data_IF_454337659450
#
_entry.id   IF_454337659450
#
_cell.length_a   1.000
_cell.length_b   1.000
_cell.length_c   1.000
_cell.angle_alpha   90.00
_cell.angle_beta   90.00
_cell.angle_gamma   90.00
#
_symmetry.space_group_name_H-M   'P 1'
#
loop_
_entity.id
_entity.type
_entity.pdbx_description
1 polymer ?
#
# COMPACT_ATOMS: atom_id res chain seq x y z
N UNK A 1 -22.83 27.64 2.69
CA UNK A 1 -22.60 26.39 2.24
C UNK A 1 -21.06 26.12 2.04
N UNK A 2 -20.12 25.32 2.84
CA UNK A 2 -18.61 25.04 2.25
C UNK A 2 -18.29 24.78 0.82
N UNK A 3 -17.42 25.35 0.22
CA UNK A 3 -17.13 25.22 -1.28
C UNK A 3 -16.59 23.67 -1.11
N UNK A 4 -17.05 22.60 -1.46
CA UNK A 4 -16.42 21.60 -2.05
C UNK A 4 -15.54 21.42 -2.86
N UNK A 5 -14.79 22.25 -3.19
CA UNK A 5 -14.27 22.59 -4.53
C UNK A 5 -12.81 22.04 -3.84
N UNK A 6 -11.80 21.12 -4.76
CA UNK A 6 -10.62 20.41 -4.39
C UNK A 6 -9.71 21.01 -5.00
N UNK A 7 -9.15 21.84 -3.93
CA UNK A 7 -8.16 23.05 -4.10
C UNK A 7 -6.88 22.36 -4.36
N UNK A 8 -6.59 21.91 -2.92
CA UNK A 8 -5.11 21.30 -2.39
C UNK A 8 -4.30 20.21 -3.26
N UNK A 9 -3.56 20.23 -4.00
CA UNK A 9 -2.64 20.10 -4.60
C UNK A 9 -1.80 19.18 -3.83
N UNK A 10 -1.71 17.61 -4.64
CA UNK A 10 -0.99 16.34 -3.49
C UNK A 10 -1.56 15.32 -2.87
N UNK A 11 -0.68 14.31 -2.95
CA UNK A 11 -1.28 13.51 -1.64
C UNK A 11 -0.90 13.31 -0.13
N UNK A 12 -2.03 13.26 0.79
CA UNK A 12 -2.07 13.32 1.87
C UNK A 12 -1.74 12.28 3.08
N UNK A 13 -0.75 11.81 3.41
CA UNK A 13 -0.71 10.81 4.68
C UNK A 13 -1.45 10.60 5.75
N UNK A 14 -2.69 9.83 6.49
CA UNK A 14 -2.62 9.74 7.85
C UNK A 14 -2.78 8.72 8.41
N UNK A 15 -1.73 8.23 8.97
CA UNK A 15 -1.73 6.97 9.84
C UNK A 15 -3.01 6.65 11.37
N UNK A 16 -3.73 5.53 10.83
CA UNK A 16 -4.74 4.88 11.58
C UNK A 16 -4.11 3.54 11.88
N UNK A 17 -4.70 3.21 13.40
CA UNK A 17 -4.68 1.76 13.72
C UNK A 17 -5.83 1.38 13.96
N UNK A 18 -6.20 0.29 13.07
CA UNK A 18 -7.70 -0.59 13.06
C UNK A 18 -7.18 -2.20 14.43
N UNK A 19 -7.92 -2.11 14.73
CA UNK A 19 -7.39 -3.25 16.01
C UNK A 19 -8.57 -3.98 16.93
N UNK A 20 -8.16 -4.92 17.43
CA UNK A 20 -8.92 -5.36 18.33
C UNK A 20 -8.47 -5.77 19.85
N UNK A 21 -9.12 -6.17 20.80
CA UNK A 21 -8.30 -6.58 22.20
C UNK A 21 -9.44 -7.58 22.72
N UNK A 22 -9.08 -8.30 23.45
CA UNK A 22 -10.00 -9.27 23.61
C UNK A 22 -9.32 -10.23 24.96
N UNK A 23 -10.51 -10.40 26.10
CA UNK A 23 -10.49 -11.37 27.27
C UNK A 23 -11.40 -12.17 27.22
N UNK A 24 -10.81 -13.54 27.64
CA UNK A 24 -11.16 -14.58 28.02
C UNK A 24 -12.22 -14.21 29.19
N UNK A 25 -13.42 -14.78 29.10
CA UNK A 25 -14.38 -14.49 30.52
C UNK A 25 -13.99 -15.71 31.57
N UNK A 26 -13.38 -16.70 31.38
CA UNK A 26 -13.55 -17.84 32.54
C UNK A 26 -14.58 -18.77 32.48
N UNK A 27 -14.64 -19.62 33.48
CA UNK A 27 -16.10 -19.99 33.92
C UNK A 27 -16.79 -19.35 34.64
N UNK A 28 -16.97 -18.29 34.18
CA UNK A 28 -17.78 -17.11 35.62
C UNK A 28 -18.83 -16.46 33.95
N UNK A 29 -18.53 -16.88 32.83
CA UNK A 29 -19.01 -16.37 31.50
C UNK A 29 -20.30 -17.57 31.88
N UNK A 30 -21.65 -17.24 30.93
CA UNK A 30 -22.56 -18.15 30.47
C UNK A 30 -22.14 -19.65 30.74
N UNK A 31 -20.83 -19.68 30.15
CA UNK A 31 -20.45 -21.15 30.21
C UNK A 31 -21.05 -21.85 29.09
N UNK A 32 -22.09 -21.68 28.40
CA UNK A 32 -22.42 -22.75 27.00
C UNK A 32 -22.23 -21.68 25.66
N UNK A 33 -22.20 -20.56 25.88
CA UNK A 33 -22.70 -19.70 24.43
C UNK A 33 -21.30 -18.64 23.80
N UNK A 34 -20.92 -17.84 24.88
CA UNK A 34 -20.16 -17.13 24.81
C UNK A 34 -18.21 -17.20 25.46
N UNK A 35 -17.46 -17.22 25.22
CA UNK A 35 -16.00 -17.96 25.87
C UNK A 35 -15.05 -16.58 26.02
N UNK A 36 -15.28 -15.38 24.95
CA UNK A 36 -14.52 -14.13 25.08
C UNK A 36 -15.86 -12.56 25.31
N UNK A 37 -14.94 -11.51 25.57
CA UNK A 37 -15.51 -10.46 25.49
C UNK A 37 -14.43 -10.11 24.66
N UNK A 38 -14.74 -9.02 23.42
CA UNK A 38 -14.08 -8.24 22.48
C UNK A 38 -14.09 -6.99 22.12
N UNK A 39 -13.31 -5.85 22.30
CA UNK A 39 -13.50 -4.70 21.63
C UNK A 39 -12.41 -4.45 20.59
N UNK A 40 -13.25 -4.42 19.23
CA UNK A 40 -12.89 -4.02 18.37
C UNK A 40 -12.87 -2.10 17.75
N UNK A 41 -12.22 -1.56 17.47
CA UNK A 41 -11.66 -0.56 17.40
C UNK A 41 -11.07 0.07 16.53
N UNK A 42 -10.77 1.56 15.99
CA UNK A 42 -10.35 2.57 15.05
C UNK A 42 -9.17 3.94 16.10
N UNK A 43 -8.48 4.05 15.82
CA UNK A 43 -7.42 5.18 16.22
C UNK A 43 -6.95 5.38 15.88
N UNK A 44 -6.48 7.04 16.08
CA UNK A 44 -5.01 7.87 15.21
C UNK A 44 -4.07 6.91 16.10
N UNK A 45 -2.43 7.27 15.68
CA UNK A 45 -1.49 6.35 16.16
C UNK A 45 -1.20 6.67 16.92
N UNK A 46 -1.17 8.06 17.89
CA UNK A 46 -0.96 7.79 19.33
C UNK A 46 -2.24 8.77 20.33
N UNK A 47 -3.23 7.51 19.82
CA UNK A 47 -4.23 7.69 20.53
C UNK A 47 -5.05 9.15 20.45
N UNK A 48 -4.97 9.84 19.02
CA UNK A 48 -4.97 10.98 19.17
C UNK A 48 -6.94 10.76 18.09
N UNK A 49 -7.52 11.85 18.27
CA UNK A 49 -8.89 12.13 17.38
C UNK A 49 -8.54 12.26 15.77
N UNK A 50 -9.85 11.73 15.56
CA UNK A 50 -9.74 11.56 14.18
C UNK A 50 -10.93 11.89 13.78
N UNK A 51 -10.18 14.01 13.04
CA UNK A 51 -11.31 14.75 13.07
C UNK A 51 -12.36 14.73 11.76
N UNK A 52 -11.65 14.03 10.49
CA UNK A 52 -11.65 14.00 9.57
C UNK A 52 -12.59 12.56 9.18
N UNK A 53 -12.78 11.66 10.51
CA UNK A 53 -14.12 10.68 10.18
C UNK A 53 -15.13 11.43 10.76
N UNK A 54 -16.50 10.99 9.89
CA UNK A 54 -17.71 11.20 10.36
C UNK A 54 -18.51 10.03 11.07
N UNK A 55 -18.04 8.90 10.57
CA UNK A 55 -18.50 8.03 11.28
C UNK A 55 -17.88 6.83 11.16
N UNK A 56 -17.82 5.17 11.90
CA UNK A 56 -17.57 3.87 11.55
C UNK A 56 -18.70 3.28 11.36
N UNK A 57 -18.32 2.30 10.54
CA UNK A 57 -19.26 1.13 10.71
C UNK A 57 -18.79 -0.26 10.71
N UNK A 58 -18.92 -0.65 11.67
CA UNK A 58 -18.39 -2.37 12.24
C UNK A 58 -19.16 -3.31 11.24
N UNK A 59 -18.99 -4.01 10.61
CA UNK A 59 -19.81 -4.97 10.44
C UNK A 59 -19.27 -6.36 10.37
N UNK A 60 -20.02 -6.75 11.94
CA UNK A 60 -20.48 -7.98 12.46
C UNK A 60 -20.49 -9.08 11.16
N UNK A 61 -20.78 -10.53 11.63
CA UNK A 61 -20.80 -11.83 11.34
C UNK A 61 -22.56 -11.55 11.22
N UNK A 62 -23.24 -12.43 10.60
CA UNK A 62 -24.76 -12.45 10.43
C UNK A 62 -25.00 -12.91 11.56
N UNK A 63 -24.43 -13.61 12.36
CA UNK A 63 -25.08 -13.64 13.44
C UNK A 63 -25.07 -13.53 14.59
N UNK A 64 -24.67 -12.23 14.75
CA UNK A 64 -25.30 -11.15 15.92
C UNK A 64 -26.37 -10.28 15.13
N UNK A 65 -26.89 -10.09 16.58
CA UNK A 65 -28.23 -9.11 16.49
C UNK A 65 -27.69 -7.69 15.82
N UNK A 66 -28.52 -6.94 14.40
CA UNK A 66 -27.73 -5.56 13.78
C UNK A 66 -26.28 -5.49 13.44
N UNK A 67 -26.01 -6.75 12.63
CA UNK A 67 -24.45 -7.32 12.02
C UNK A 67 -23.94 -5.75 11.40
N UNK A 68 -24.53 -4.87 11.21
CA UNK A 68 -24.13 -3.19 11.27
C UNK A 68 -24.44 -2.69 11.74
N UNK A 69 -22.94 -2.17 13.07
CA UNK A 69 -23.09 -1.28 14.20
C UNK A 69 -22.38 0.15 13.22
N UNK A 70 -23.16 1.28 13.57
CA UNK A 70 -22.62 2.27 13.26
C UNK A 70 -21.99 3.16 14.72
N UNK A 71 -20.89 3.89 14.77
CA UNK A 71 -20.50 4.55 15.65
C UNK A 71 -19.84 6.33 14.70
N UNK A 72 -21.01 7.23 15.47
CA UNK A 72 -20.53 8.33 14.50
C UNK A 72 -19.80 9.18 15.60
N UNK A 73 -19.38 9.02 16.76
CA UNK A 73 -18.55 10.18 17.32
C UNK A 73 -17.43 8.99 18.13
N UNK A 74 -16.06 9.60 18.65
CA UNK A 74 -14.96 8.92 18.99
C UNK A 74 -15.48 8.36 20.73
N UNK A 75 -14.78 7.72 21.42
CA UNK A 75 -13.70 6.88 20.86
C UNK A 75 -14.81 5.45 19.43
N UNK A 76 -14.24 5.19 18.84
CA UNK A 76 -15.17 4.70 18.04
C UNK A 76 -14.36 3.16 17.70
N UNK A 77 -15.03 2.65 18.49
CA UNK A 77 -15.00 1.37 19.09
C UNK A 77 -16.99 0.54 19.29
N UNK A 78 -16.09 -0.24 19.55
CA UNK A 78 -17.50 -1.51 19.37
C UNK A 78 -17.70 -2.55 20.23
N UNK A 79 -17.65 -3.06 21.18
CA UNK A 79 -17.61 -4.16 22.63
C UNK A 79 -18.72 -5.19 22.27
N UNK A 80 -18.41 -6.31 21.95
CA UNK A 80 -19.26 -7.63 22.17
C UNK A 80 -18.88 -8.33 22.91
N UNK A 81 -19.42 -9.96 23.00
CA UNK A 81 -18.58 -11.42 23.60
C UNK A 81 -19.18 -12.16 22.28
N UNK A 82 -18.55 -12.93 21.96
CA UNK A 82 -18.39 -14.04 21.38
C UNK A 82 -16.98 -15.34 21.81
N UNK A 83 -17.31 -16.04 20.70
CA UNK A 83 -16.58 -17.60 20.70
C UNK A 83 -15.75 -17.40 19.38
N UNK A 84 -16.05 -17.18 18.42
CA UNK A 84 -15.27 -17.32 16.98
C UNK A 84 -14.60 -16.37 16.82
N UNK A 85 -13.20 -16.71 15.80
CA UNK A 85 -12.82 -15.11 15.19
C UNK A 85 -13.17 -15.27 13.70
N UNK A 86 -13.35 -13.98 13.50
CA UNK A 86 -14.12 -13.83 12.22
C UNK A 86 -12.94 -12.27 11.31
N UNK A 87 -13.08 -12.35 10.18
CA UNK A 87 -12.34 -11.01 9.47
C UNK A 87 -13.79 -9.83 9.86
N UNK A 88 -13.50 -9.23 10.78
CA UNK A 88 -14.20 -7.69 11.24
C UNK A 88 -13.97 -6.87 9.46
N UNK A 89 -15.23 -6.75 9.11
CA UNK A 89 -15.13 -5.50 7.75
C UNK A 89 -15.53 -4.44 8.47
N UNK A 90 -14.45 -3.19 8.22
CA UNK A 90 -14.94 -1.70 8.58
C UNK A 90 -14.92 -0.76 7.52
N UNK A 91 -16.11 -0.15 7.74
CA UNK A 91 -16.19 1.17 6.70
C UNK A 91 -15.93 2.53 7.29
N UNK A 92 -15.22 2.93 7.06
CA UNK A 92 -14.70 4.60 7.48
C UNK A 92 -15.57 5.14 6.54
N UNK A 93 -16.42 6.43 7.19
CA UNK A 93 -17.20 7.22 6.52
C UNK A 93 -16.42 8.88 7.11
N UNK A 94 -16.10 9.80 5.59
CA UNK A 94 -15.48 10.91 6.06
C UNK A 94 -16.14 12.33 6.25
N UNK A 95 -15.87 12.93 6.96
CA UNK A 95 -16.51 14.12 7.07
C UNK A 95 -17.06 15.32 5.73
N UNK A 96 -15.91 14.80 4.80
CA UNK A 96 -16.19 15.21 3.34
C UNK A 96 -16.80 14.68 2.78
N UNK A 97 -18.32 14.69 2.19
CA UNK A 97 -19.45 13.60 1.31
C UNK A 97 -18.42 13.62 -0.41
N UNK A 98 -17.79 13.83 -0.59
CA UNK A 98 -17.13 14.31 -1.79
C UNK A 98 -15.80 13.18 -1.65
N UNK A 99 -15.49 12.32 -0.76
CA UNK A 99 -14.54 11.58 -0.44
C UNK A 99 -15.17 9.94 -0.18
N UNK A 100 -14.39 8.99 -1.13
CA UNK A 100 -15.50 7.84 -0.68
C UNK A 100 -14.94 6.83 0.33
N UNK A 101 -16.46 6.24 0.99
CA UNK A 101 -16.06 5.43 1.76
C UNK A 101 -14.49 4.68 2.07
N UNK A 102 -13.89 4.64 2.62
CA UNK A 102 -12.76 3.29 2.99
C UNK A 102 -13.17 2.43 3.45
N UNK A 103 -13.27 1.24 2.66
CA UNK A 103 -13.46 -0.43 3.32
C UNK A 103 -12.22 -0.39 4.16
N UNK A 104 -12.15 -1.34 5.22
CA UNK A 104 -10.85 -1.77 5.92
C UNK A 104 -11.00 -3.68 6.21
N UNK A 105 -10.65 -3.99 6.63
CA UNK A 105 -10.60 -5.84 6.94
C UNK A 105 -9.66 -6.01 8.24
N UNK A 106 -10.22 -6.80 9.51
CA UNK A 106 -9.33 -6.54 10.16
C UNK A 106 -9.45 -8.05 11.13
N UNK A 107 -9.06 -8.82 11.16
CA UNK A 107 -8.83 -10.19 11.59
C UNK A 107 -9.47 -10.29 13.23
N UNK A 108 -10.55 -10.48 13.91
CA UNK A 108 -10.52 -10.52 15.05
C UNK A 108 -9.91 -12.23 15.51
N UNK A 109 -9.11 -11.74 16.53
CA UNK A 109 -8.34 -12.37 17.67
C UNK A 109 -8.92 -12.76 18.56
N UNK A 110 -9.15 -14.17 19.20
CA UNK A 110 -9.55 -14.49 20.28
C UNK A 110 -8.48 -15.37 21.09
N UNK A 111 -7.35 -15.68 20.71
CA UNK A 111 -6.88 -16.87 20.66
C UNK A 111 -5.23 -16.26 20.75
N UNK A 112 -4.42 -16.22 21.43
CA UNK A 112 -2.74 -15.95 21.37
C UNK A 112 -2.22 -17.20 20.40
N UNK A 113 -1.20 -16.21 19.69
CA UNK A 113 -0.75 -17.13 18.30
C UNK A 113 -0.14 -18.54 18.91
N UNK A 114 0.33 -19.00 20.46
CA UNK A 114 0.71 -20.02 21.13
C UNK A 114 -0.41 -21.34 20.88
N UNK A 115 -1.65 -20.64 20.54
CA UNK A 115 -3.14 -21.62 20.67
C UNK A 115 -3.34 -22.01 22.19
N UNK A 116 -3.16 -21.14 23.11
CA UNK A 116 -3.81 -21.48 24.62
C UNK A 116 -4.63 -21.03 24.60
N UNK A 117 -5.43 -21.58 25.18
CA UNK A 117 -7.33 -21.05 25.09
C UNK A 117 -7.21 -20.14 26.34
N UNK A 118 -6.08 -20.49 27.71
CA UNK A 118 -6.46 -19.64 29.19
C UNK A 118 -5.39 -18.52 29.10
N UNK A 119 -6.16 -17.73 28.73
CA UNK A 119 -4.59 -15.89 28.92
C UNK A 119 -5.52 -15.41 30.18
N UNK A 120 -3.66 -15.20 30.97
CA UNK A 120 -4.52 -13.97 32.47
C UNK A 120 -4.20 -12.52 31.62
N UNK A 121 -3.46 -12.57 30.50
CA UNK A 121 -3.59 -11.90 29.82
C UNK A 121 -4.51 -11.44 28.68
N UNK A 122 -4.96 -10.21 28.14
CA UNK A 122 -5.68 -9.93 27.08
C UNK A 122 -5.06 -10.18 25.11
N UNK A 123 -5.88 -10.62 24.82
CA UNK A 123 -5.00 -10.85 23.46
C UNK A 123 -5.45 -9.85 22.35
N UNK A 124 -4.21 -8.95 21.88
CA UNK A 124 -4.48 -7.72 21.36
C UNK A 124 -3.62 -8.00 20.07
N UNK A 125 -4.81 -7.68 18.70
CA UNK A 125 -4.20 -7.78 17.12
C UNK A 125 -4.66 -5.96 16.73
N UNK A 126 -3.54 -5.80 16.60
CA UNK A 126 -3.70 -4.38 15.76
C UNK A 126 -3.26 -4.43 14.47
N UNK A 127 -3.50 -3.74 13.19
CA UNK A 127 -2.92 -3.26 11.81
C UNK A 127 -2.39 -1.93 11.91
N UNK A 128 -1.28 -1.27 11.55
CA UNK A 128 -1.49 -0.32 11.13
C UNK A 128 -1.72 0.15 9.66
N UNK A 129 -2.27 0.73 9.85
CA UNK A 129 -2.95 0.97 8.26
C UNK A 129 -2.50 2.69 7.47
N UNK A 130 -2.32 3.53 6.60
CA UNK A 130 -2.21 4.36 5.84
C UNK A 130 -3.46 4.75 4.71
N UNK A 131 -4.27 5.88 5.85
CA UNK A 131 -4.83 6.50 4.96
C UNK A 131 -4.80 7.44 3.62
N UNK A 132 -4.55 7.21 2.63
CA UNK A 132 -4.08 8.71 1.69
C UNK A 132 -5.06 9.18 0.84
N UNK A 133 -5.27 10.33 0.90
CA UNK A 133 -6.39 11.69 0.63
C UNK A 133 -5.37 12.11 -0.65
N UNK A 134 -6.09 12.41 -2.04
CA UNK A 134 -5.58 12.87 -3.13
C UNK A 134 -6.38 14.19 -3.07
N UNK A 135 -5.78 15.40 -3.64
CA UNK A 135 -6.40 16.68 -4.01
C UNK A 135 -7.38 17.20 -2.75
N UNK A 136 -7.37 16.86 -1.50
CA UNK A 136 -8.66 17.03 -0.67
C UNK A 136 -9.06 18.70 -1.16
N UNK A 137 -10.23 18.31 -0.18
CA UNK A 137 -10.48 20.21 -0.26
C UNK A 137 -10.34 20.54 0.48
N UNK A 138 -9.85 22.20 0.71
CA UNK A 138 -9.05 23.10 2.13
C UNK A 138 -9.75 22.51 3.33
N UNK A 139 -10.85 22.56 3.54
CA UNK A 139 -11.72 22.13 4.59
C UNK A 139 -11.40 20.83 5.03
N UNK A 140 -11.16 20.05 4.27
CA UNK A 140 -11.11 18.74 4.79
C UNK A 140 -9.67 18.10 4.83
N UNK A 141 -8.71 19.17 4.00
CA UNK A 141 -7.02 18.92 4.38
C UNK A 141 -7.13 19.60 5.96
N UNK A 142 -7.64 20.64 6.23
CA UNK A 142 -7.82 21.15 7.37
C UNK A 142 -7.60 19.99 8.67
N UNK A 143 -8.56 19.63 8.05
CA UNK A 143 -9.03 18.33 9.14
C UNK A 143 -7.88 16.69 9.22
N UNK A 144 -7.33 16.50 8.09
CA UNK A 144 -6.26 16.38 7.91
C UNK A 144 -5.31 16.42 8.32
N UNK A 145 -5.02 17.82 8.37
CA UNK A 145 -3.48 18.55 8.82
C UNK A 145 -3.59 18.83 10.75
N UNK A 146 -4.92 18.58 10.72
CA UNK A 146 -4.22 19.47 12.36
C UNK A 146 -3.83 18.56 13.47
N UNK A 147 -3.00 18.79 14.07
CA UNK A 147 -2.15 18.85 14.93
C UNK A 147 -2.73 17.59 16.11
N UNK A 148 -1.94 16.56 16.08
CA UNK A 148 -2.28 15.39 17.29
C UNK A 148 -3.01 16.00 18.55
N UNK A 149 -3.87 16.13 18.67
CA UNK A 149 -4.64 16.90 19.92
C UNK A 149 -4.44 16.05 20.62
N UNK A 150 -3.69 16.24 22.12
CA UNK A 150 -3.32 15.26 22.81
C UNK A 150 -5.12 14.57 23.63
N UNK A 151 -5.74 13.07 23.26
CA UNK A 151 -6.85 13.03 23.84
C UNK A 151 -7.20 13.76 25.11
N UNK A 152 -8.65 14.78 24.24
CA UNK A 152 -9.48 15.42 25.71
C UNK A 152 -10.24 14.29 26.79
N UNK A 153 -10.06 13.23 26.53
CA UNK A 153 -11.28 12.63 27.59
C UNK A 153 -10.03 11.47 27.61
N UNK A 154 -10.05 10.80 29.14
CA UNK A 154 -10.11 9.77 29.65
C UNK A 154 -10.79 8.60 29.84
N UNK A 155 -10.17 7.56 28.59
CA UNK A 155 -11.22 6.52 28.51
C UNK A 155 -11.80 5.53 29.17
N UNK A 156 -12.90 6.05 29.88
CA UNK A 156 -13.38 5.28 31.03
C UNK A 156 -13.39 3.80 30.94
N UNK A 157 -13.24 3.26 30.11
CA UNK A 157 -13.15 1.68 29.65
C UNK A 157 -11.49 1.18 29.50
N UNK A 158 -10.37 2.06 29.80
CA UNK A 158 -9.02 1.93 30.71
C UNK A 158 -8.70 2.07 31.98
N UNK A 159 -10.05 2.26 32.79
CA UNK A 159 -9.62 2.03 34.04
C UNK A 159 -9.38 0.22 34.36
N UNK A 160 -8.81 -0.12 33.72
CA UNK A 160 -8.33 -1.25 34.36
C UNK A 160 -7.18 -1.14 35.22
N UNK A 161 -8.15 -1.12 36.11
CA UNK A 161 -6.91 -0.62 37.47
C UNK A 161 -6.33 1.01 38.04
N UNK A 162 -7.68 1.81 38.02
CA UNK A 162 -7.59 3.06 38.68
C UNK A 162 -7.17 2.93 40.08
N UNK A 163 -6.34 3.56 40.76
CA UNK A 163 -5.21 3.82 41.91
C UNK A 163 -4.88 2.75 42.70
N UNK A 164 -3.68 2.03 41.50
CA UNK A 164 -2.77 1.38 42.13
C UNK A 164 -1.25 2.55 41.98
N UNK A 165 -0.58 3.39 42.68
CA UNK A 165 0.40 3.61 42.39
C UNK A 165 1.97 2.80 41.26
N UNK A 166 2.30 3.05 40.28
CA UNK A 166 2.77 2.05 39.39
C UNK A 166 4.14 1.65 40.36
N UNK A 167 4.40 0.64 39.86
CA UNK A 167 6.02 -0.08 40.92
C UNK A 167 6.52 0.34 40.20
N UNK A 168 7.79 0.33 40.45
CA UNK A 168 9.21 1.16 40.23
C UNK A 168 9.70 0.16 38.86
N UNK A 169 9.57 -1.44 38.73
CA UNK A 169 9.45 -2.21 37.53
C UNK A 169 8.76 -1.97 37.17
N UNK A 170 7.47 -1.66 36.80
CA UNK A 170 6.72 -1.35 36.32
C UNK A 170 6.44 -0.17 35.01
N UNK A 171 6.81 0.68 35.54
CA UNK A 171 7.74 2.23 35.25
C UNK A 171 8.90 1.78 34.36
N UNK A 172 9.95 0.87 35.18
CA UNK A 172 11.33 0.82 34.09
C UNK A 172 10.84 -0.06 32.70
N UNK A 173 9.38 -0.94 33.13
CA UNK A 173 9.34 -1.66 31.51
C UNK A 173 8.25 -0.81 30.89
N UNK A 174 7.37 0.07 31.18
CA UNK A 174 6.71 0.88 30.41
C UNK A 174 7.81 1.95 29.82
N UNK A 175 9.10 2.41 30.64
CA UNK A 175 9.85 3.06 29.45
C UNK A 175 10.49 2.30 28.58
N UNK A 176 11.20 1.19 28.87
CA UNK A 176 11.58 0.40 28.24
C UNK A 176 10.87 -0.18 26.05
N UNK A 177 9.27 -0.08 27.02
CA UNK A 177 8.08 0.03 25.77
C UNK A 177 8.01 1.50 24.81
N UNK A 178 8.11 2.17 25.52
CA UNK A 178 7.87 3.17 25.06
C UNK A 178 9.22 3.32 24.10
N UNK A 179 10.55 3.66 24.55
CA UNK A 179 11.90 3.39 23.81
C UNK A 179 11.67 2.70 22.79
N UNK A 180 11.70 1.64 22.79
CA UNK A 180 11.45 0.90 21.74
C UNK A 180 10.35 0.93 20.65
N UNK A 181 9.23 1.69 20.83
CA UNK A 181 8.48 1.93 20.24
C UNK A 181 8.98 3.55 19.23
N UNK A 182 9.20 3.82 20.16
CA UNK A 182 9.77 5.13 19.49
C UNK A 182 11.03 5.36 18.62
N UNK A 183 11.56 4.51 18.63
CA UNK A 183 12.45 3.46 17.91
C UNK A 183 12.41 2.91 16.27
N UNK A 184 11.05 1.99 16.53
CA UNK A 184 10.74 1.62 15.88
C UNK A 184 9.92 2.64 14.81
N UNK A 185 9.40 3.66 15.38
CA UNK A 185 8.70 4.47 14.77
C UNK A 185 9.71 6.15 13.75
N UNK A 186 11.08 6.04 14.21
CA UNK A 186 11.73 6.66 13.98
C UNK A 186 12.49 5.71 12.82
N UNK A 187 12.79 4.63 12.66
CA UNK A 187 13.04 3.65 12.11
C UNK A 187 12.29 3.45 10.55
N UNK A 188 11.19 3.46 10.72
CA UNK A 188 9.96 3.22 9.87
C UNK A 188 9.83 4.55 9.02
N UNK A 189 10.23 5.71 9.56
CA UNK A 189 10.75 7.10 9.28
C UNK A 189 11.11 7.41 8.51
N UNK A 190 12.37 6.81 8.82
CA UNK A 190 13.70 6.54 8.18
C UNK A 190 13.39 5.94 6.60
N UNK A 191 13.35 4.82 6.93
CA UNK A 191 13.04 3.81 5.89
C UNK A 191 11.92 4.51 4.67
N UNK A 192 10.70 5.25 5.37
CA UNK A 192 9.84 6.30 4.70
C UNK A 192 10.54 6.71 3.46
N UNK A 193 11.54 7.74 4.29
CA UNK A 193 12.27 9.13 3.61
C UNK A 193 12.95 8.48 2.53
N UNK A 194 13.56 7.29 2.64
CA UNK A 194 14.47 6.85 2.00
C UNK A 194 13.74 5.64 0.39
N UNK A 195 12.48 5.16 1.21
CA UNK A 195 11.71 4.73 -0.64
C UNK A 195 11.27 5.83 -1.15
N UNK A 196 10.96 7.18 -0.36
CA UNK A 196 10.58 8.16 -1.03
C UNK A 196 11.82 8.85 -2.01
N UNK A 197 13.05 8.82 -1.59
CA UNK A 197 14.49 9.45 -2.31
C UNK A 197 14.31 8.27 -3.50
N UNK A 198 14.69 7.44 -3.08
CA UNK A 198 14.77 6.53 -4.20
C UNK A 198 13.67 6.05 -5.66
N UNK A 199 12.36 6.32 -4.82
CA UNK A 199 11.38 6.52 -5.79
C UNK A 199 11.95 7.49 -6.94
N UNK A 200 12.24 9.11 -6.41
CA UNK A 200 12.77 9.88 -6.81
C UNK A 200 13.78 10.08 -8.18
N UNK A 201 14.37 8.91 -7.40
CA UNK A 201 15.93 9.00 -8.53
C UNK A 201 15.36 8.12 -9.37
N UNK A 202 14.61 7.07 -9.22
CA UNK A 202 14.21 6.17 -10.37
C UNK A 202 13.83 7.04 -11.29
N UNK A 203 12.25 7.82 -11.19
CA UNK A 203 11.36 8.54 -12.03
C UNK A 203 12.48 9.33 -12.55
N UNK A 204 13.53 9.98 -12.20
CA UNK A 204 14.66 11.28 -13.33
C UNK A 204 15.81 10.59 -14.17
N UNK A 205 15.69 9.30 -13.70
CA UNK A 205 16.69 7.99 -14.60
C UNK A 205 15.47 7.92 -15.78
N UNK A 206 14.48 7.33 -15.28
CA UNK A 206 13.65 6.62 -16.40
C UNK A 206 13.66 8.01 -17.57
N UNK A 207 13.55 8.81 -16.76
CA UNK A 207 13.16 10.37 -17.81
C UNK A 207 14.22 10.75 -18.88
N UNK A 208 15.33 10.39 -17.99
CA UNK A 208 16.71 10.77 -18.95
C UNK A 208 17.11 9.51 -19.79
N UNK A 209 16.84 8.45 -19.53
CA UNK A 209 16.96 7.25 -20.56
C UNK A 209 16.01 7.44 -21.92
N UNK A 210 14.21 8.04 -21.70
CA UNK A 210 13.51 8.37 -22.79
C UNK A 210 14.25 9.90 -24.00
N UNK A 211 15.03 10.64 -22.74
CA UNK A 211 15.92 11.79 -23.45
C UNK A 211 17.15 11.08 -24.46
N UNK A 212 17.84 10.31 -23.76
CA UNK A 212 18.81 9.52 -24.32
C UNK A 212 17.90 8.54 -25.87
N UNK A 213 17.08 7.93 -25.74
CA UNK A 213 16.86 7.12 -26.97
C UNK A 213 15.97 8.46 -27.93
N UNK A 214 15.49 9.20 -27.92
CA UNK A 214 14.78 10.34 -28.61
C UNK A 214 16.29 10.84 -29.36
N UNK A 215 17.50 11.02 -28.72
CA UNK A 215 18.71 11.91 -29.15
C UNK A 215 19.27 10.31 -29.95
N UNK A 216 19.11 9.27 -29.61
CA UNK A 216 19.83 8.48 -30.18
C UNK A 216 18.75 8.04 -31.76
N UNK A 217 17.65 8.28 -32.13
CA UNK A 217 16.87 8.21 -32.86
C UNK A 217 16.91 9.21 -33.71
N UNK A 218 17.67 10.17 -33.26
CA UNK A 218 17.85 11.75 -34.33
C UNK A 218 19.01 11.33 -35.22
N UNK A 219 20.03 10.97 -34.49
CA UNK A 219 21.17 11.02 -34.40
C UNK A 219 21.74 9.42 -35.37
N UNK A 220 20.44 8.22 -35.72
CA UNK A 220 20.33 7.19 -36.70
C UNK A 220 20.13 7.80 -37.54
N UNK A 221 18.58 8.45 -37.95
CA UNK A 221 17.96 9.18 -38.84
C UNK A 221 18.60 10.37 -39.61
N UNK A 222 20.15 11.05 -38.62
CA UNK A 222 20.69 11.52 -39.78
C UNK A 222 22.21 10.83 -40.15
N UNK A 223 22.54 9.74 -39.87
CA UNK A 223 23.44 8.97 -40.21
C UNK A 223 22.85 8.55 -41.37
N UNK A 224 21.64 7.88 -41.50
CA UNK A 224 21.22 7.53 -42.71
C UNK A 224 20.79 8.76 -44.03
N UNK A 225 20.43 9.56 -43.34
CA UNK A 225 20.07 10.90 -44.44
C UNK A 225 21.51 10.78 -44.76
N UNK A 226 22.88 10.82 -44.21
CA UNK A 226 24.19 11.61 -44.56
C UNK A 226 24.31 10.34 -45.70
N UNK A 227 24.35 8.91 -45.27
CA UNK A 227 24.73 7.74 -46.14
C UNK A 227 24.02 7.41 -47.45
N UNK A 228 22.73 8.30 -47.44
CA UNK A 228 22.20 8.12 -48.51
C UNK A 228 22.47 9.74 -49.54
N UNK A 229 22.80 10.47 -49.42
CA UNK A 229 23.78 11.25 -49.93
C UNK A 229 24.70 11.26 -50.40
N UNK A 230 25.88 10.75 -49.41
CA UNK A 230 27.32 9.89 -49.79
C UNK A 230 26.96 8.86 -50.97
N UNK A 231 25.83 7.93 -50.69
CA UNK A 231 25.92 7.18 -51.97
C UNK A 231 25.56 7.70 -52.96
N UNK A 232 24.78 8.77 -53.30
CA UNK A 232 24.36 9.70 -54.75
C UNK A 232 25.45 10.52 -55.06
N UNK A 233 26.17 10.93 -54.20
CA UNK A 233 27.05 11.50 -54.67
C UNK A 233 28.47 10.87 -55.54
N UNK A 234 28.88 9.78 -54.65
CA UNK A 234 29.65 8.59 -55.45
C UNK A 234 29.27 8.22 -57.07
N UNK A 235 27.79 8.47 -57.37
CA UNK A 235 27.13 7.48 -58.72
C UNK A 235 27.09 8.73 -59.64
N UNK A 236 27.61 9.88 -59.17
CA UNK A 236 27.52 11.22 -60.19
C UNK A 236 29.23 11.55 -60.79
N UNK A 237 30.15 10.88 -60.08
CA UNK A 237 31.64 10.58 -59.87
C UNK A 237 31.92 9.56 -61.13
N UNK A 238 31.24 8.70 -61.47
CA UNK A 238 31.53 6.79 -62.00
C UNK A 238 30.99 6.91 -63.32
N UNK A 239 30.60 8.19 -63.97
CA UNK A 239 30.02 8.25 -65.51
C UNK A 239 31.07 8.83 -66.35
N UNK A 240 32.32 9.42 -66.24
CA UNK A 240 33.39 10.33 -66.95
C UNK A 240 34.44 9.25 -66.99
N UNK A 241 34.46 8.18 -67.48
CA UNK A 241 35.84 7.40 -68.02
C UNK A 241 35.51 6.31 -69.41
N UNK A 242 35.88 6.27 -70.80
CA UNK A 242 35.19 5.45 -71.73
C UNK A 242 36.12 4.22 -71.71
N UNK A 243 35.02 3.33 -72.34
CA UNK A 243 35.88 2.26 -73.27
C UNK A 243 36.95 2.60 -73.43
N UNK A 244 37.68 0.43 -73.30
CA UNK A 244 37.90 0.30 -74.76
C UNK A 244 38.61 -1.28 -74.00
N UNK A 245 37.90 -1.99 -75.33
CA UNK A 245 37.92 -3.42 -75.52
C UNK A 245 39.37 -4.16 -74.99
N UNK A 246 38.79 -5.61 -74.74
CA UNK A 246 38.97 -7.08 -75.05
C UNK A 246 39.49 -8.23 -73.64
N UNK A 247 38.43 -9.26 -74.21
CA UNK A 247 38.62 -10.59 -73.63
C UNK A 247 39.93 -11.24 -73.51
N UNK A 248 39.94 -12.87 -72.84
CA UNK A 248 38.84 -13.57 -72.23
C UNK A 248 39.60 -13.73 -71.50
N UNK A 249 38.41 -14.49 -70.58
CA UNK A 249 38.25 -16.08 -69.94
C UNK A 249 39.16 -16.65 -69.47
N UNK A 250 38.99 -18.19 -68.59
CA UNK A 250 37.99 -18.57 -67.82
C UNK A 250 37.79 -19.26 -66.49
N UNK A 251 36.83 -19.68 -65.88
CA UNK A 251 37.05 -21.02 -65.14
C UNK A 251 36.73 -20.87 -63.73
N UNK A 252 35.51 -20.73 -62.68
CA UNK A 252 34.18 -21.47 -62.49
C UNK A 252 33.37 -21.12 -61.75
N UNK A 253 32.51 -21.39 -62.06
CA UNK A 253 31.12 -21.32 -61.32
C UNK A 253 30.86 -22.43 -60.52
N UNK A 254 29.72 -23.09 -59.63
CA UNK A 254 27.96 -22.39 -59.98
C UNK A 254 27.95 -22.06 -58.23
N UNK A 255 26.27 -21.42 -58.70
CA UNK A 255 25.05 -21.67 -58.37
C UNK A 255 24.71 -21.61 -56.89
N UNK A 256 24.21 -19.94 -56.18
CA UNK A 256 22.10 -20.36 -56.62
C UNK A 256 21.75 -21.39 -55.61
N UNK A 257 20.87 -20.64 -54.54
CA UNK A 257 19.70 -19.72 -55.56
C UNK A 257 18.51 -19.90 -54.37
N UNK A 258 17.70 -19.13 -54.12
CA UNK A 258 16.71 -18.95 -53.55
C UNK A 258 15.84 -18.73 -52.15
N UNK A 259 15.46 -17.93 -51.83
CA UNK A 259 14.06 -17.32 -50.66
C UNK A 259 12.71 -18.63 -50.85
N UNK A 260 11.97 -18.26 -50.22
CA UNK A 260 11.30 -17.26 -49.38
C UNK A 260 10.62 -18.59 -48.33
N UNK A 261 9.65 -17.85 -46.67
CA UNK A 261 8.34 -17.09 -46.78
C UNK A 261 8.41 -18.79 -45.78
N UNK A 262 7.40 -18.51 -44.55
CA UNK A 262 6.53 -17.53 -43.95
C UNK A 262 5.96 -17.98 -42.52
N UNK A 263 5.07 -17.83 -41.68
CA UNK A 263 3.99 -17.72 -40.65
C UNK A 263 4.85 -18.89 -39.79
N UNK A 264 3.80 -18.54 -38.32
CA UNK A 264 3.18 -18.96 -37.26
C UNK A 264 4.18 -18.93 -36.16
N UNK A 265 4.48 -18.67 -34.87
CA UNK A 265 3.48 -19.05 -33.77
C UNK A 265 3.48 -18.67 -32.73
N UNK A 266 2.63 -17.96 -31.63
CA UNK A 266 2.81 -17.34 -30.43
C UNK A 266 2.74 -18.73 -29.37
N UNK A 267 3.26 -18.31 -28.22
CA UNK A 267 3.85 -19.43 -27.19
C UNK A 267 3.50 -18.90 -26.03
N UNK A 268 2.02 -19.71 -25.23
CA UNK A 268 1.54 -19.53 -24.46
C UNK A 268 2.85 -19.56 -22.97
N UNK A 269 2.85 -19.30 -21.87
CA UNK A 269 3.80 -20.04 -20.95
C UNK A 269 2.49 -20.40 -19.66
N UNK A 270 3.11 -21.78 -19.65
CA UNK A 270 2.09 -22.38 -18.46
C UNK A 270 3.12 -22.54 -17.31
N UNK A 271 2.01 -22.43 -16.03
CA UNK A 271 2.40 -21.86 -14.60
C UNK A 271 2.15 -23.34 -14.31
N UNK A 272 3.54 -24.16 -13.28
CA UNK A 272 3.08 -25.10 -12.63
C UNK A 272 3.26 -25.24 -11.23
N UNK A 273 2.08 -25.31 -10.53
CA UNK A 273 2.38 -25.31 -9.06
C UNK A 273 2.69 -26.95 -8.18
N UNK A 274 3.35 -26.74 -7.83
CA UNK A 274 3.41 -27.96 -6.76
C UNK A 274 2.72 -28.24 -5.31
N UNK A 275 2.14 -29.55 -5.61
CA UNK A 275 0.78 -29.83 -4.12
C UNK A 275 1.94 -30.48 -3.23
N UNK A 276 2.06 -30.49 -1.76
CA UNK A 276 3.13 -31.03 -0.57
C UNK A 276 2.15 -32.67 -0.32
N UNK A 277 2.70 -33.12 0.37
CA UNK A 277 2.61 -34.54 0.49
C UNK A 277 1.81 -34.91 2.05
N UNK A 278 0.90 -35.93 2.23
CA UNK A 278 0.31 -36.43 3.38
C UNK A 278 0.77 -36.37 4.25
#
# INVERSE_FOLDING_TARGET
MVSNKRVIKGEFERPIIVGSISNWLGKKGDGLTHTHRWTAYIRGMNNEDLPFIKKVVFHLHNSFKNPNRAVESPPYEISETGWGEFDLKVTIYFTDNSEKPLELFHLLRLHPPDGSIKTKHPVVSESLDMLVFKDPSESFYNLIKLPDKPPEVLNPSLQIAGDTPMTIAEQLELNKIIDARTKVITDVQKYRDTCKQKESEAISLYQSIQQLDKQKLILQKKLEKYNLLKNSNNKSMNTNTANISNTPMPIDTPTSSTTPSTITTATATTITTPIPPS
#
